data_IF_216052665128
#
_entry.id   IF_216052665128
#
_cell.length_a   1.000
_cell.length_b   1.000
_cell.length_c   1.000
_cell.angle_alpha   90.00
_cell.angle_beta   90.00
_cell.angle_gamma   90.00
#
_symmetry.space_group_name_H-M   'P 1'
#
loop_
_entity.id
_entity.type
_entity.pdbx_description
1 polymer ?
#
# COMPACT_ATOMS: atom_id res chain seq x y z
N UNK A 1 27.02 20.28 -22.49
CA UNK A 1 26.66 18.38 -22.17
C UNK A 1 26.00 18.01 -20.92
N UNK A 2 24.75 18.07 -20.71
CA UNK A 2 23.68 17.64 -19.66
C UNK A 2 23.57 15.96 -19.91
N UNK A 3 24.57 15.10 -19.12
CA UNK A 3 24.55 13.73 -18.96
C UNK A 3 22.83 13.58 -18.23
N UNK A 4 21.77 13.16 -18.98
CA UNK A 4 20.58 12.20 -18.74
C UNK A 4 20.98 11.07 -18.30
N UNK A 5 20.98 10.56 -16.70
CA UNK A 5 20.59 10.09 -16.15
C UNK A 5 18.89 9.33 -16.44
N UNK A 6 18.48 9.05 -17.30
CA UNK A 6 17.33 8.07 -17.35
C UNK A 6 18.20 6.41 -16.80
N UNK A 7 17.63 6.23 -15.55
CA UNK A 7 17.33 5.25 -14.88
C UNK A 7 15.88 5.29 -13.77
N UNK A 8 14.89 5.02 -14.54
CA UNK A 8 13.79 4.68 -14.14
C UNK A 8 14.25 3.18 -13.23
N UNK A 9 14.87 3.50 -11.80
CA UNK A 9 15.42 2.60 -10.66
C UNK A 9 14.11 2.74 -9.48
N UNK A 10 13.91 1.48 -10.31
CA UNK A 10 12.97 0.60 -9.30
C UNK A 10 12.96 0.73 -7.71
N UNK A 11 11.96 1.53 -7.25
CA UNK A 11 12.30 1.42 -5.53
C UNK A 11 12.56 0.49 -4.82
N UNK A 12 13.51 1.00 -4.12
CA UNK A 12 13.80 -0.33 -2.88
C UNK A 12 12.87 -0.59 -2.01
N UNK A 13 12.33 -1.82 -2.77
CA UNK A 13 11.39 -2.47 -1.35
C UNK A 13 11.77 -3.06 -0.53
N UNK A 14 11.44 -2.39 0.51
CA UNK A 14 11.89 -3.02 2.04
C UNK A 14 11.59 -4.19 2.03
N UNK A 15 12.30 -5.64 2.22
CA UNK A 15 11.75 -6.26 3.00
C UNK A 15 11.95 -6.44 4.05
N UNK A 16 10.46 -6.55 4.97
CA UNK A 16 10.56 -6.21 5.89
C UNK A 16 10.98 -7.78 6.58
N UNK A 17 11.59 -6.90 7.86
CA UNK A 17 12.39 -7.55 8.79
C UNK A 17 11.18 -8.24 9.70
N UNK A 18 10.71 -8.99 9.26
CA UNK A 18 9.47 -9.25 10.39
C UNK A 18 10.66 -10.22 11.76
N UNK A 19 11.13 -9.18 12.91
CA UNK A 19 11.53 -9.86 14.18
C UNK A 19 10.32 -10.97 14.47
N UNK A 20 10.55 -11.61 14.62
CA UNK A 20 9.96 -13.16 14.75
C UNK A 20 9.34 -12.59 16.32
N UNK A 21 8.10 -12.49 16.31
CA UNK A 21 7.46 -12.39 17.60
C UNK A 21 6.95 -10.99 18.40
N UNK A 22 7.50 -9.81 17.65
CA UNK A 22 6.69 -8.47 17.75
C UNK A 22 5.71 -8.16 17.27
N UNK A 23 5.45 -8.56 15.83
CA UNK A 23 4.43 -8.09 15.52
C UNK A 23 4.49 -6.45 15.14
N UNK A 24 5.79 -6.15 14.69
CA UNK A 24 6.69 -4.97 14.43
C UNK A 24 7.01 -5.23 12.72
N UNK A 25 7.25 -4.38 11.54
CA UNK A 25 7.58 -4.24 10.47
C UNK A 25 8.24 -3.03 10.67
N UNK A 26 9.47 -3.24 10.01
CA UNK A 26 10.41 -1.46 9.91
C UNK A 26 10.83 -1.64 8.48
N UNK A 27 10.37 -0.31 8.02
CA UNK A 27 9.94 -0.06 6.52
C UNK A 27 11.16 1.06 6.84
N UNK A 28 12.52 1.05 6.24
CA UNK A 28 13.20 2.30 5.65
C UNK A 28 12.73 3.43 4.23
N UNK A 29 13.05 4.17 4.38
CA UNK A 29 12.74 4.99 3.68
C UNK A 29 13.27 4.54 2.57
N UNK A 30 12.54 4.68 1.36
CA UNK A 30 13.25 4.80 -0.31
C UNK A 30 14.00 6.07 -0.63
N UNK A 31 14.58 5.99 -1.83
CA UNK A 31 15.88 7.02 -2.80
C UNK A 31 14.57 8.27 -2.69
N UNK A 32 13.32 7.64 -3.15
CA UNK A 32 12.25 8.79 -3.79
C UNK A 32 11.32 9.26 -2.32
N UNK A 33 12.02 8.88 -1.37
CA UNK A 33 11.51 9.60 -0.09
C UNK A 33 9.93 8.88 0.16
N UNK A 34 9.47 8.21 -0.38
CA UNK A 34 8.75 7.29 0.19
C UNK A 34 8.69 6.01 0.68
N UNK A 35 8.13 5.40 1.46
CA UNK A 35 7.93 4.31 2.45
C UNK A 35 7.16 2.52 1.44
N UNK A 36 7.61 1.66 0.92
CA UNK A 36 7.19 0.49 -0.09
C UNK A 36 7.62 -0.65 0.96
N UNK A 37 6.53 -1.64 1.23
CA UNK A 37 5.92 -2.57 1.87
C UNK A 37 5.64 -3.49 1.26
N UNK A 38 6.46 -5.06 0.95
CA UNK A 38 5.79 -5.90 0.30
C UNK A 38 4.65 -6.69 1.24
N UNK A 39 3.63 -7.38 0.60
CA UNK A 39 2.33 -7.25 0.66
C UNK A 39 1.57 -8.19 -0.12
N UNK A 40 0.36 -8.29 0.76
CA UNK A 40 -0.56 -9.05 -0.19
C UNK A 40 -1.96 -8.86 -0.38
N UNK A 41 -2.72 -8.86 -1.50
CA UNK A 41 -4.32 -8.85 -1.42
C UNK A 41 -4.69 -10.51 -1.59
N UNK A 42 -5.82 -11.27 -1.09
CA UNK A 42 -6.08 -12.08 -0.47
C UNK A 42 -4.83 -13.36 -1.09
N UNK A 43 -4.08 -13.18 -0.53
CA UNK A 43 -2.65 -13.68 -1.02
C UNK A 43 -1.67 -13.98 -2.24
N UNK A 44 -2.31 -12.97 -2.96
CA UNK A 44 -1.76 -12.47 -4.49
C UNK A 44 -0.67 -11.45 -3.86
N UNK A 45 0.47 -11.68 -4.18
CA UNK A 45 1.50 -10.52 -3.78
C UNK A 45 1.05 -9.21 -4.65
N UNK A 46 1.70 -8.32 -3.70
CA UNK A 46 1.64 -6.70 -4.26
C UNK A 46 2.42 -5.73 -3.05
N UNK A 47 3.44 -5.16 -3.88
CA UNK A 47 3.79 -3.81 -3.06
C UNK A 47 3.60 -3.05 -2.95
N UNK A 48 3.09 -2.49 -2.09
CA UNK A 48 2.62 -1.03 -1.54
C UNK A 48 3.38 0.33 -1.34
N UNK A 49 3.40 1.05 -2.05
CA UNK A 49 3.70 2.39 -1.20
C UNK A 49 2.61 2.48 0.01
N UNK A 50 3.04 3.35 1.11
CA UNK A 50 2.41 3.55 2.30
C UNK A 50 1.72 5.14 1.79
N UNK A 51 0.41 5.48 2.10
CA UNK A 51 -0.02 6.85 1.62
C UNK A 51 -0.87 7.29 2.94
N UNK A 52 -0.55 7.87 3.93
CA UNK A 52 -1.04 8.86 4.76
C UNK A 52 -2.12 9.35 4.07
N UNK A 53 -2.34 10.13 3.04
CA UNK A 53 -3.15 10.72 2.34
C UNK A 53 -4.23 10.00 1.38
N UNK A 54 -4.14 9.09 1.77
CA UNK A 54 -5.10 8.26 0.94
C UNK A 54 -6.11 7.77 1.97
N UNK A 55 -7.44 7.85 1.50
CA UNK A 55 -8.58 6.79 2.59
C UNK A 55 -8.57 6.01 2.56
N UNK A 56 -7.90 5.08 1.69
CA UNK A 56 -8.42 3.14 1.13
C UNK A 56 -7.72 3.33 0.49
N UNK A 57 -6.91 1.67 0.95
CA UNK A 57 -6.21 1.33 0.02
C UNK A 57 -6.43 1.12 -1.58
N UNK A 58 -5.89 1.49 -2.32
CA UNK A 58 -5.95 2.01 -3.95
C UNK A 58 -5.16 0.97 -4.80
N UNK A 59 -5.52 -0.03 -5.93
CA UNK A 59 -4.86 -0.61 -6.55
C UNK A 59 -5.25 -0.40 -8.36
N UNK A 60 -4.25 -0.45 -9.27
CA UNK A 60 -3.86 -0.69 -10.56
C UNK A 60 -5.67 -1.41 -11.22
N UNK A 61 -6.21 -1.87 -12.44
CA UNK A 61 -7.42 -2.38 -13.01
C UNK A 61 -6.35 -3.86 -13.28
N UNK A 62 -5.35 -3.99 -13.41
CA UNK A 62 -4.10 -5.09 -13.30
C UNK A 62 -3.97 -5.84 -12.05
N UNK A 63 -4.12 -5.20 -11.10
CA UNK A 63 -3.65 -5.52 -9.97
C UNK A 63 -4.78 -6.12 -9.47
N UNK A 64 -6.12 -5.72 -9.51
CA UNK A 64 -7.21 -6.17 -9.29
C UNK A 64 -7.66 -7.68 -10.01
N UNK A 65 -7.27 -7.73 -11.05
CA UNK A 65 -7.84 -8.93 -12.06
C UNK A 65 -6.37 -10.16 -11.41
N UNK A 66 -5.46 -9.65 -11.09
CA UNK A 66 -4.21 -10.71 -10.89
C UNK A 66 -4.58 -11.55 -9.80
N UNK A 67 -5.02 -10.21 -8.98
CA UNK A 67 -5.59 -10.60 -7.93
C UNK A 67 -7.01 -11.77 -7.45
N UNK A 68 -8.15 -11.57 -8.85
CA UNK A 68 -9.22 -11.84 -8.78
C UNK A 68 -10.04 -11.20 -7.98
N UNK A 69 -9.95 -9.88 -7.73
CA UNK A 69 -10.96 -9.37 -6.88
C UNK A 69 -12.08 -9.47 -7.62
N UNK A 70 -13.39 -9.85 -7.22
CA UNK A 70 -14.72 -9.55 -7.76
C UNK A 70 -15.12 -7.99 -8.16
N UNK A 71 -15.76 -7.80 -9.30
CA UNK A 71 -16.37 -6.35 -9.71
C UNK A 71 -16.83 -5.99 -8.73
N UNK A 72 -16.69 -4.60 -9.06
CA UNK A 72 -16.77 -3.21 -7.51
C UNK A 72 -18.12 -3.14 -7.69
N UNK A 73 -18.27 -2.17 -7.28
CA UNK A 73 -19.31 -0.69 -7.53
C UNK A 73 -18.93 0.69 -7.67
N UNK A 74 -19.02 1.22 -8.26
CA UNK A 74 -18.51 2.43 -9.04
C UNK A 74 -19.20 3.53 -8.11
N UNK A 75 -18.15 4.08 -7.94
CA UNK A 75 -17.44 5.14 -7.12
C UNK A 75 -16.44 6.25 -7.50
N UNK A 76 -16.84 7.30 -6.93
CA UNK A 76 -15.39 8.93 -7.45
C UNK A 76 -14.56 8.72 -5.89
N UNK A 77 -13.45 8.67 -6.48
CA UNK A 77 -12.32 9.26 -5.76
C UNK A 77 -12.17 10.83 -5.81
N UNK A 78 -11.84 11.55 -4.23
CA UNK A 78 -11.25 12.45 -4.27
C UNK A 78 -9.72 12.61 -4.33
N UNK A 79 -8.96 12.80 -5.35
CA UNK A 79 -7.53 12.70 -5.39
C UNK A 79 -6.90 14.42 -5.58
N UNK A 80 -5.18 14.48 -5.56
CA UNK A 80 -4.82 15.86 -5.44
C UNK A 80 -5.02 16.15 -6.81
N UNK A 81 -5.09 15.30 -8.46
CA UNK A 81 -5.38 15.52 -9.21
C UNK A 81 -6.67 16.31 -9.61
N UNK A 82 -7.58 15.90 -8.58
CA UNK A 82 -8.79 16.10 -9.05
C UNK A 82 -9.91 15.04 -8.93
N UNK A 83 -10.91 14.95 -9.16
CA UNK A 83 -12.14 13.79 -9.01
C UNK A 83 -11.92 12.31 -9.68
N UNK A 84 -12.17 10.92 -9.65
CA UNK A 84 -11.78 9.83 -10.73
C UNK A 84 -12.37 8.67 -10.52
N UNK A 85 -13.21 8.59 -11.69
CA UNK A 85 -13.98 7.47 -11.29
C UNK A 85 -13.42 6.14 -11.47
N UNK A 86 -13.57 5.16 -10.29
CA UNK A 86 -13.50 3.74 -10.06
C UNK A 86 -14.29 3.23 -9.23
N UNK A 87 -13.99 2.33 -8.82
CA UNK A 87 -15.33 0.60 -8.31
C UNK A 87 -14.32 0.85 -6.40
N UNK A 88 -15.06 0.37 -5.57
CA UNK A 88 -14.80 -0.07 -4.64
C UNK A 88 -15.27 -1.51 -4.28
N UNK A 89 -14.41 -2.32 -3.93
CA UNK A 89 -14.47 -3.72 -3.31
C UNK A 89 -14.38 -3.98 -1.76
N UNK A 90 -15.34 -4.33 -1.20
CA UNK A 90 -15.36 -4.56 0.17
C UNK A 90 -14.47 -5.87 0.51
N UNK A 91 -14.80 -6.03 1.70
CA UNK A 91 -14.36 -7.45 2.53
C UNK A 91 -12.84 -8.12 1.69
N UNK A 92 -11.89 -6.89 2.08
CA UNK A 92 -11.06 -7.42 0.69
C UNK A 92 -9.62 -8.35 2.23
N UNK A 93 -8.80 -8.89 2.25
CA UNK A 93 -7.86 -9.27 2.91
C UNK A 93 -6.92 -8.93 2.03
N UNK A 94 -6.03 -8.01 3.55
CA UNK A 94 -4.59 -7.12 3.38
C UNK A 94 -3.48 -7.87 3.99
N UNK A 95 -2.14 -8.01 3.41
CA UNK A 95 -0.90 -8.14 4.06
C UNK A 95 -0.33 -6.81 3.78
N UNK A 96 0.28 -6.70 4.66
CA UNK A 96 1.71 -5.65 4.96
C UNK A 96 2.65 -6.11 5.49
N UNK A 97 3.84 -6.49 5.15
CA UNK A 97 4.94 -6.97 6.18
C UNK A 97 4.90 -7.51 7.08
N UNK A 98 3.79 -8.93 6.69
CA UNK A 98 3.47 -9.80 7.48
C UNK A 98 2.12 -9.24 8.90
N UNK A 99 1.66 -8.31 8.56
CA UNK A 99 1.17 -7.80 9.18
C UNK A 99 -0.73 -7.97 8.41
N UNK A 100 -1.64 -8.76 8.47
CA UNK A 100 -2.71 -9.08 8.20
C UNK A 100 -3.83 -8.29 8.51
N UNK A 101 -4.75 -8.09 7.59
CA UNK A 101 -5.85 -7.16 8.13
C UNK A 101 -7.06 -7.58 7.39
N UNK A 102 -8.37 -8.04 8.41
CA UNK A 102 -9.50 -8.53 7.36
C UNK A 102 -10.36 -7.33 7.20
N UNK A 103 -11.31 -7.66 5.89
CA UNK A 103 -13.17 -6.89 5.82
C UNK A 103 -12.40 -5.35 5.44
N UNK A 104 -11.39 -5.20 4.70
CA UNK A 104 -10.81 -3.75 4.07
C UNK A 104 -11.35 -3.33 2.66
N UNK A 105 -11.61 -2.75 2.21
CA UNK A 105 -12.06 -1.79 0.68
C UNK A 105 -11.16 -1.25 0.32
N UNK A 106 -11.41 -1.78 -0.51
CA UNK A 106 -10.13 -1.64 -2.07
C UNK A 106 -10.69 -0.98 -2.97
N UNK A 107 -9.92 0.29 -3.42
CA UNK A 107 -10.67 1.31 -4.52
C UNK A 107 -9.79 0.36 -5.81
N UNK A 108 -9.97 0.79 -6.82
CA UNK A 108 -9.71 0.28 -8.28
C UNK A 108 -9.95 1.15 -8.97
N UNK A 109 -8.60 1.70 -9.60
CA UNK A 109 -8.53 2.33 -10.76
C UNK A 109 -8.78 4.22 -10.88
N UNK A 110 -8.09 4.13 -9.56
CA UNK A 110 -8.08 5.21 -8.63
C UNK A 110 -6.88 5.94 -9.15
N UNK A 111 -5.18 5.47 -9.23
CA UNK A 111 -4.48 5.72 -9.14
C UNK A 111 -3.52 5.25 -10.22
N UNK A 112 -2.30 5.59 -10.68
CA UNK A 112 -1.07 4.65 -11.53
C UNK A 112 -0.94 3.39 -11.07
N UNK A 113 0.55 2.56 -11.45
CA UNK A 113 0.54 1.69 -11.69
C UNK A 113 1.08 1.25 -10.26
N UNK A 114 1.31 1.29 -9.06
CA UNK A 114 1.64 1.26 -7.81
C UNK A 114 0.34 1.43 -6.81
N UNK A 115 0.60 0.21 -6.37
CA UNK A 115 -0.55 0.25 -4.99
C UNK A 115 -0.24 0.94 -3.65
N UNK A 116 -1.19 1.66 -3.55
CA UNK A 116 -0.95 2.67 -2.15
C UNK A 116 -2.27 1.90 -1.10
N UNK A 117 -0.83 1.46 0.03
CA UNK A 117 -1.61 1.04 1.93
C UNK A 117 -2.39 2.58 2.08
N UNK A 118 -3.45 2.85 2.08
CA UNK A 118 -4.32 4.19 2.50
C UNK A 118 -4.54 3.66 4.14
N UNK A 119 -5.42 4.92 4.74
CA UNK A 119 -5.77 4.80 6.13
C UNK A 119 -6.96 4.02 6.42
N UNK A 120 -7.19 3.62 6.01
CA UNK A 120 -8.51 2.36 6.19
C UNK A 120 -7.66 1.37 6.89
N UNK A 121 -6.47 1.08 6.44
CA UNK A 121 -5.49 -0.26 6.97
C UNK A 121 -4.51 0.73 8.27
N UNK A 122 -4.01 1.94 7.43
CA UNK A 122 -2.90 2.27 9.15
C UNK A 122 -3.40 2.75 9.95
N UNK A 123 -4.61 3.31 10.08
CA UNK A 123 -5.52 2.67 11.50
C UNK A 123 -5.71 2.04 12.01
N UNK A 124 -5.59 0.56 11.77
CA UNK A 124 -5.32 -0.47 12.30
C UNK A 124 -4.64 -1.42 13.12
N UNK A 125 -2.98 -0.37 12.28
CA UNK A 125 -1.82 -0.70 12.92
C UNK A 125 -1.31 0.57 13.78
N UNK A 126 -0.48 0.84 14.67
CA UNK A 126 0.60 1.61 15.33
C UNK A 126 1.42 1.88 14.29
N UNK A 127 1.27 3.26 14.06
CA UNK A 127 2.70 3.73 12.89
C UNK A 127 3.28 4.98 13.59
N UNK A 128 4.65 4.46 13.35
CA UNK A 128 5.98 5.31 13.86
C UNK A 128 6.34 5.67 12.94
N UNK A 129 6.96 7.07 12.35
CA UNK A 129 7.63 7.27 11.64
C UNK A 129 9.01 8.23 12.11
N UNK A 130 10.17 8.02 12.19
CA UNK A 130 11.49 8.55 12.80
C UNK A 130 12.75 8.32 12.01
N UNK A 131 13.66 9.11 11.99
CA UNK A 131 14.88 8.61 10.94
C UNK A 131 14.81 8.17 10.07
N UNK A 132 14.36 8.45 9.11
CA UNK A 132 14.33 7.75 7.63
C UNK A 132 13.61 6.56 7.79
N UNK A 133 13.11 6.19 8.73
CA UNK A 133 12.13 4.13 8.99
C UNK A 133 10.63 4.93 9.07
N UNK A 134 9.63 3.67 8.81
CA UNK A 134 8.87 3.72 9.46
C UNK A 134 8.61 2.28 10.04
N UNK A 135 7.47 2.46 11.30
CA UNK A 135 7.31 1.43 12.06
C UNK A 135 5.61 0.87 11.69
N UNK A 136 5.53 -0.08 11.22
CA UNK A 136 4.09 -0.56 11.38
C UNK A 136 4.14 -1.64 12.50
N UNK A 137 2.95 -1.50 13.42
CA UNK A 137 3.20 -2.56 14.44
C UNK A 137 1.54 -2.76 14.94
N UNK A 138 1.16 -4.03 15.39
CA UNK A 138 0.10 -4.71 15.59
C UNK A 138 -0.66 -4.50 17.33
N UNK A 139 -1.16 -3.08 17.10
CA UNK A 139 -1.86 -3.47 18.91
C UNK A 139 -2.30 -4.18 19.28
N UNK A 140 -1.52 -4.45 20.34
CA UNK A 140 -1.59 -5.27 21.14
C UNK A 140 -3.27 -4.96 22.18
N UNK A 141 -4.36 -5.48 22.03
CA UNK A 141 -5.28 -5.15 23.02
C UNK A 141 -5.52 -5.66 24.56
#
# INVERSE_FOLDING_TARGET
MYLYFDARQKPTIAVASMELGSGEVVIPRSRDGHYYVRGAINGYPVDFMVDTGAGTISISHEIARNARLPRGIPANFVTANGTVMGEIVAGQTIEAGGIVVEGLSVGIGIHGDIALLGQNFLRRVEVVQSNDKMVLRVKVK
#
